data_IF_875784146293
#
_entry.id   IF_875784146293
#
_cell.length_a   1.000
_cell.length_b   1.000
_cell.length_c   1.000
_cell.angle_alpha   90.00
_cell.angle_beta   90.00
_cell.angle_gamma   90.00
#
_symmetry.space_group_name_H-M   'P 1'
#
loop_
_entity.id
_entity.type
_entity.pdbx_description
1 polymer ?
#
# COMPACT_ATOMS: atom_id res chain seq x y z
N UNK A 1 -6.96 14.44 -17.10
CA UNK A 1 -6.24 15.80 -16.59
C UNK A 1 -5.71 15.64 -14.96
N UNK A 2 -4.53 15.23 -14.72
CA UNK A 2 -4.42 15.48 -13.22
C UNK A 2 -4.32 16.86 -13.03
N UNK A 3 -5.04 17.23 -11.36
CA UNK A 3 -4.84 18.97 -11.11
C UNK A 3 -3.64 19.03 -10.52
N UNK A 4 -2.65 19.90 -11.14
CA UNK A 4 -1.06 20.43 -10.32
C UNK A 4 -1.06 20.10 -8.77
N UNK A 5 -1.89 20.57 -8.23
CA UNK A 5 -1.86 20.50 -6.77
C UNK A 5 -2.13 19.40 -5.94
N UNK A 6 -2.81 18.29 -6.96
CA UNK A 6 -2.68 16.69 -5.79
C UNK A 6 -1.89 16.01 -6.60
N UNK A 7 -0.94 15.64 -5.53
CA UNK A 7 0.27 14.89 -5.45
C UNK A 7 -0.62 13.70 -5.45
N UNK A 8 -1.64 13.03 -5.30
CA UNK A 8 -2.66 12.00 -4.97
C UNK A 8 -3.07 11.79 -6.28
N UNK A 9 -3.34 10.74 -7.42
CA UNK A 9 -5.09 10.75 -7.85
C UNK A 9 -5.41 9.56 -7.29
N UNK A 10 -7.02 9.53 -7.20
CA UNK A 10 -8.02 8.47 -6.50
C UNK A 10 -8.86 8.10 -7.74
N UNK A 11 -8.91 6.73 -8.12
CA UNK A 11 -9.78 6.16 -9.05
C UNK A 11 -10.50 5.15 -8.82
N UNK A 12 -11.83 4.66 -9.25
CA UNK A 12 -12.40 3.65 -9.16
C UNK A 12 -12.76 3.04 -9.99
N UNK A 13 -12.35 1.69 -10.35
CA UNK A 13 -12.17 0.60 -11.09
C UNK A 13 -13.64 -0.21 -11.21
N UNK A 14 -14.35 -1.03 -12.02
CA UNK A 14 -15.07 -2.30 -11.91
C UNK A 14 -14.31 -3.65 -12.69
N UNK A 15 -13.89 -4.24 -12.49
CA UNK A 15 -14.09 -5.72 -13.55
C UNK A 15 -14.96 -6.26 -13.37
N UNK A 16 -15.27 -6.82 -15.05
CA UNK A 16 -16.67 -7.15 -14.89
C UNK A 16 -15.88 -8.72 -15.03
N UNK A 17 -15.35 -9.36 -14.55
CA UNK A 17 -14.54 -10.39 -14.03
C UNK A 17 -14.29 -11.21 -12.93
N UNK A 18 -14.43 -12.83 -12.58
CA UNK A 18 -13.63 -13.12 -11.10
C UNK A 18 -12.50 -12.51 -10.79
N UNK A 19 -12.97 -12.13 -9.53
CA UNK A 19 -11.63 -11.37 -9.00
C UNK A 19 -10.20 -12.52 -9.07
N UNK A 20 -9.44 -11.49 -9.34
CA UNK A 20 -7.75 -12.37 -9.28
C UNK A 20 -7.10 -12.33 -7.95
N UNK A 21 -8.18 -13.26 -6.88
CA UNK A 21 -7.40 -13.45 -5.55
C UNK A 21 -7.35 -14.47 -5.38
N UNK A 22 -6.45 -15.03 -4.64
CA UNK A 22 -5.93 -16.24 -3.98
C UNK A 22 -7.37 -16.74 -2.99
N UNK A 23 -7.24 -16.00 -2.06
CA UNK A 23 -8.62 -15.95 -0.99
C UNK A 23 -8.57 -14.78 -0.45
N UNK A 24 -9.61 -15.03 0.25
CA UNK A 24 -10.32 -13.47 1.25
C UNK A 24 -10.04 -13.93 2.67
N UNK A 25 -10.17 -15.44 2.95
CA UNK A 25 -10.21 -16.06 4.12
C UNK A 25 -8.57 -16.43 5.13
N UNK A 26 -7.74 -15.91 4.18
CA UNK A 26 -6.17 -16.18 4.84
C UNK A 26 -5.56 -14.94 4.04
N UNK A 27 -4.98 -14.04 5.48
CA UNK A 27 -4.60 -12.50 5.13
C UNK A 27 -3.18 -12.86 4.61
N UNK A 28 -2.50 -14.36 4.99
CA UNK A 28 -0.82 -14.35 5.38
C UNK A 28 -0.90 -15.10 3.74
N UNK A 29 -1.64 -15.85 3.45
CA UNK A 29 -1.30 -16.16 1.41
C UNK A 29 -1.96 -14.86 1.08
N UNK A 30 -2.88 -13.78 1.15
CA UNK A 30 -3.09 -12.82 0.26
C UNK A 30 -1.40 -12.08 0.93
N UNK A 31 -0.92 -11.66 1.91
CA UNK A 31 0.06 -11.66 1.98
C UNK A 31 1.35 -11.86 1.02
N UNK A 32 1.80 -13.02 1.17
CA UNK A 32 2.64 -13.99 0.11
C UNK A 32 2.15 -13.90 -1.62
N UNK A 33 1.56 -13.77 -1.59
CA UNK A 33 0.99 -13.88 -3.40
C UNK A 33 0.92 -12.01 -3.66
N UNK A 34 0.33 -11.17 -3.06
CA UNK A 34 1.22 -9.93 -3.67
C UNK A 34 2.47 -9.41 -3.10
N UNK A 35 3.21 -9.96 -2.24
CA UNK A 35 4.82 -9.88 -2.14
C UNK A 35 5.35 -10.57 -3.11
N UNK A 36 5.15 -11.28 -3.63
CA UNK A 36 5.63 -12.48 -4.75
C UNK A 36 5.22 -11.34 -6.24
N UNK A 37 4.60 -10.70 -6.30
CA UNK A 37 3.83 -9.99 -7.21
C UNK A 37 4.49 -8.87 -7.39
N UNK A 38 4.46 -8.32 -6.64
CA UNK A 38 5.20 -6.52 -6.56
C UNK A 38 6.59 -6.57 -6.61
N UNK A 39 7.26 -7.70 -5.74
CA UNK A 39 9.05 -8.13 -6.03
C UNK A 39 9.18 -8.56 -7.56
N UNK A 40 8.40 -9.33 -8.01
CA UNK A 40 8.84 -9.32 -9.39
C UNK A 40 8.83 -8.20 -10.80
N UNK A 41 8.02 -6.83 -10.00
CA UNK A 41 7.82 -6.05 -10.49
C UNK A 41 8.75 -4.96 -10.47
N UNK A 42 9.61 -5.43 -9.12
CA UNK A 42 10.90 -4.64 -8.60
C UNK A 42 10.72 -3.85 -7.54
N UNK A 43 9.26 -3.81 -7.14
CA UNK A 43 8.43 -2.64 -5.92
C UNK A 43 9.17 -3.54 -5.27
N UNK A 44 7.99 -2.89 -3.90
CA UNK A 44 7.44 -3.49 -2.51
C UNK A 44 6.47 -3.57 -2.11
N UNK A 45 5.91 -4.50 -1.13
CA UNK A 45 5.21 -4.39 0.01
C UNK A 45 5.07 -3.58 1.29
N UNK A 46 4.79 -2.68 1.02
CA UNK A 46 4.10 -2.46 2.41
C UNK A 46 2.74 -2.37 3.40
N UNK A 47 1.55 -2.68 3.03
CA UNK A 47 0.48 -3.65 4.15
C UNK A 47 -0.33 -3.99 2.90
N UNK A 48 -0.38 -5.02 3.51
CA UNK A 48 -1.79 -6.20 3.30
C UNK A 48 -2.79 -6.35 4.19
N UNK A 49 -4.06 -5.80 4.63
CA UNK A 49 -4.54 -6.14 5.00
C UNK A 49 -6.14 -6.45 4.95
N UNK A 50 -6.95 -7.66 5.38
CA UNK A 50 -8.44 -7.67 5.14
C UNK A 50 -9.41 -7.34 6.58
N UNK A 51 -10.28 -6.66 5.52
CA UNK A 51 -11.52 -6.23 6.79
C UNK A 51 -13.05 -6.17 6.09
N UNK A 52 -13.85 -6.23 6.80
CA UNK A 52 -15.37 -6.71 6.43
C UNK A 52 -15.71 -4.30 6.08
N UNK A 53 -16.27 -4.36 4.40
CA UNK A 53 -17.00 -2.90 4.15
C UNK A 53 -18.02 -3.41 3.54
N UNK A 54 -18.82 -3.11 4.87
CA UNK A 54 -20.63 -3.06 4.53
C UNK A 54 -21.17 -4.64 4.81
N UNK A 55 -20.06 -5.24 5.42
CA UNK A 55 -20.64 -6.90 5.36
C UNK A 55 -19.75 -7.59 4.01
N UNK A 56 -19.43 -6.73 3.30
CA UNK A 56 -18.22 -7.62 2.02
C UNK A 56 -17.35 -7.92 2.97
N UNK A 57 -16.16 -9.35 2.35
CA UNK A 57 -14.93 -9.04 2.87
C UNK A 57 -14.21 -7.90 1.81
N UNK A 58 -13.02 -7.24 2.10
CA UNK A 58 -12.49 -6.57 1.45
C UNK A 58 -10.82 -6.62 1.70
N UNK A 59 -10.23 -6.58 0.72
CA UNK A 59 -8.72 -6.17 0.94
C UNK A 59 -8.03 -4.52 0.68
N UNK A 60 -7.22 -4.65 1.45
CA UNK A 60 -6.87 -3.08 1.15
C UNK A 60 -5.24 -3.43 0.81
N UNK A 61 -4.89 -2.79 0.01
CA UNK A 61 -3.26 -3.09 -0.12
C UNK A 61 -2.30 -1.71 -0.26
N UNK A 62 -1.46 -1.84 0.19
CA UNK A 62 -0.35 -0.43 -0.13
C UNK A 62 0.75 -1.21 -0.32
N UNK A 63 1.67 -0.43 -1.58
CA UNK A 63 2.42 -1.02 -2.59
C UNK A 63 3.60 0.28 -2.70
N UNK A 64 5.24 0.00 -2.88
CA UNK A 64 5.76 1.10 -3.60
C UNK A 64 6.20 0.43 -4.33
N UNK A 65 6.66 1.46 -5.49
CA UNK A 65 8.08 1.50 -6.98
C UNK A 65 8.42 2.65 -6.57
N UNK A 66 10.02 2.18 -6.62
CA UNK A 66 10.80 2.88 -7.19
C UNK A 66 10.59 3.98 -8.66
N UNK A 67 10.97 5.19 -9.08
CA UNK A 67 10.78 6.11 -10.17
C UNK A 67 12.10 6.17 -10.85
N UNK A 68 11.83 6.25 -12.04
CA UNK A 68 13.42 6.28 -12.87
C UNK A 68 14.01 7.61 -12.46
N UNK A 69 13.65 8.46 -12.55
CA UNK A 69 14.15 9.78 -11.88
C UNK A 69 14.81 10.32 -10.83
N UNK A 70 14.36 9.12 -9.22
CA UNK A 70 14.47 9.16 -8.26
C UNK A 70 13.04 9.16 -7.65
N UNK A 71 12.85 8.35 -5.63
CA UNK A 71 12.06 8.58 -5.30
C UNK A 71 11.11 7.79 -5.13
N UNK A 72 9.99 7.50 -5.16
CA UNK A 72 9.16 6.28 -4.35
C UNK A 72 7.43 6.97 -5.54
N UNK A 73 6.63 5.82 -5.75
CA UNK A 73 5.28 5.61 -6.19
C UNK A 73 4.64 4.96 -5.26
N UNK A 74 3.48 5.23 -4.59
CA UNK A 74 2.79 4.66 -3.69
C UNK A 74 1.87 4.63 -4.29
N UNK A 75 1.46 2.45 -4.16
CA UNK A 75 0.05 2.67 -5.05
C UNK A 75 -0.81 2.00 -4.11
N UNK A 76 -1.54 2.54 -3.64
CA UNK A 76 -2.81 1.77 -2.34
C UNK A 76 -4.17 1.32 -3.32
N UNK A 77 -4.85 0.63 -2.57
CA UNK A 77 -6.22 -0.29 -3.13
C UNK A 77 -7.04 -0.81 -2.31
N UNK A 78 -8.17 -0.86 -2.95
CA UNK A 78 -9.43 -1.09 -1.77
C UNK A 78 -9.86 -1.91 -2.86
N UNK A 79 -9.60 -3.04 -2.90
CA UNK A 79 -10.82 -4.47 -3.38
C UNK A 79 -12.14 -5.12 -2.82
N UNK A 80 -13.38 -4.95 -3.20
CA UNK A 80 -14.11 -5.27 -2.92
C UNK A 80 -14.46 -6.13 -3.88
N UNK A 81 -13.99 -7.51 -3.47
CA UNK A 81 -14.69 -8.59 -4.74
C UNK A 81 -15.66 -9.51 -4.59
N UNK A 82 -16.19 -9.85 -5.27
CA UNK A 82 -17.85 -10.57 -5.58
C UNK A 82 -17.06 -11.89 -6.43
N UNK A 83 -18.62 -12.83 -6.30
CA UNK A 83 -18.06 -14.20 -7.08
C UNK A 83 -17.44 -13.79 -8.72
N UNK A 84 -18.19 -12.83 -9.24
CA UNK A 84 -18.11 -12.48 -10.80
C UNK A 84 -17.66 -11.65 -11.09
N UNK A 85 -17.35 -10.42 -9.99
CA UNK A 85 -16.96 -8.95 -10.26
C UNK A 85 -15.84 -8.70 -9.43
N UNK A 86 -15.76 -7.71 -9.30
CA UNK A 86 -15.03 -6.50 -8.01
C UNK A 86 -15.17 -5.05 -8.13
N UNK A 87 -15.17 -4.04 -7.25
CA UNK A 87 -15.13 -3.03 -7.64
C UNK A 87 -13.75 -2.76 -7.01
N UNK A 88 -13.08 -2.08 -7.51
CA UNK A 88 -11.00 -1.79 -7.17
C UNK A 88 -11.31 0.07 -6.98
N UNK A 89 -11.00 0.80 -5.87
CA UNK A 89 -10.73 1.98 -5.24
C UNK A 89 -9.14 2.21 -5.34
N UNK A 90 -8.71 2.96 -6.23
CA UNK A 90 -7.24 2.84 -6.07
C UNK A 90 -6.79 3.98 -6.18
N UNK A 91 -5.89 4.84 -5.11
CA UNK A 91 -4.94 5.40 -5.18
C UNK A 91 -3.76 5.46 -5.52
N UNK A 92 -2.82 6.77 -6.38
CA UNK A 92 -1.29 6.79 -6.89
C UNK A 92 -1.21 8.07 -6.32
N UNK A 93 -0.23 7.90 -5.22
CA UNK A 93 0.77 8.60 -5.20
C UNK A 93 2.04 9.25 -5.23
N UNK A 94 2.68 10.31 -5.91
CA UNK A 94 4.25 10.19 -6.25
C UNK A 94 4.80 10.93 -5.56
N UNK A 95 5.60 11.05 -5.35
CA UNK A 95 6.69 11.88 -4.47
C UNK A 95 7.51 12.40 -5.81
N UNK A 96 7.36 14.12 -5.63
CA UNK A 96 8.17 14.96 -6.78
C UNK A 96 8.65 15.71 -6.04
N UNK A 97 9.60 16.39 -6.28
CA UNK A 97 10.98 17.61 -6.22
C UNK A 97 11.56 17.22 -5.14
N UNK A 98 12.12 17.65 -4.00
CA UNK A 98 12.74 16.86 -3.15
C UNK A 98 12.18 15.74 -1.97
N UNK A 99 12.87 14.55 -2.93
CA UNK A 99 12.43 13.30 -2.31
C UNK A 99 13.26 13.13 -1.16
N UNK A 100 12.96 12.36 -0.56
CA UNK A 100 13.71 11.17 0.80
C UNK A 100 13.25 12.07 2.09
N UNK A 101 12.99 13.39 2.11
CA UNK A 101 12.76 14.15 3.23
C UNK A 101 12.63 13.43 4.52
N UNK A 102 11.48 12.65 4.43
CA UNK A 102 11.07 11.62 5.62
C UNK A 102 11.98 10.28 5.84
N UNK A 103 11.93 10.14 4.90
CA UNK A 103 13.42 9.08 4.59
C UNK A 103 14.79 9.22 5.92
N UNK A 104 15.12 10.01 5.58
CA UNK A 104 16.52 11.24 5.76
C UNK A 104 15.75 11.55 7.61
N UNK A 105 15.07 12.16 7.80
CA UNK A 105 14.51 12.58 9.38
C UNK A 105 14.03 11.52 9.90
N UNK A 106 13.77 10.36 9.93
CA UNK A 106 13.65 8.94 10.47
C UNK A 106 14.66 8.44 10.57
N UNK A 107 15.41 8.52 9.73
CA UNK A 107 16.72 7.43 9.57
C UNK A 107 18.06 8.04 10.74
N UNK A 108 17.43 9.44 10.53
CA UNK A 108 18.50 10.03 11.57
C UNK A 108 18.57 9.79 13.05
N UNK A 109 17.02 9.93 13.17
CA UNK A 109 16.87 9.65 14.64
C UNK A 109 16.74 7.94 14.93
N UNK A 110 17.19 7.46 13.93
CA UNK A 110 17.10 6.17 14.32
C UNK A 110 18.57 5.55 14.23
N UNK A 111 19.61 6.36 13.96
CA UNK A 111 20.90 6.26 13.95
C UNK A 111 21.79 7.19 15.38
N UNK A 112 20.82 8.04 15.86
CA UNK A 112 21.35 8.69 16.57
C UNK A 112 20.84 7.84 18.20
N UNK A 113 19.73 7.25 18.02
CA UNK A 113 19.62 5.76 19.22
C UNK A 113 19.91 4.54 18.98
N UNK A 114 20.85 4.33 17.99
CA UNK A 114 21.44 3.12 17.70
C UNK A 114 20.68 1.89 16.91
N UNK A 115 19.18 2.13 16.73
CA UNK A 115 18.60 1.13 16.06
C UNK A 115 18.44 0.70 15.13
N UNK A 116 19.51 1.68 14.01
CA UNK A 116 19.64 1.60 12.54
C UNK A 116 21.32 1.68 12.68
N UNK A 117 22.10 0.85 12.10
CA UNK A 117 23.60 1.32 12.01
C UNK A 117 24.30 0.98 10.62
N UNK A 118 25.46 1.30 10.68
CA UNK A 118 25.80 1.09 9.26
C UNK A 118 26.62 -0.01 9.65
N UNK A 119 27.19 -1.10 8.73
CA UNK A 119 27.86 -2.31 8.41
C UNK A 119 28.08 -1.95 7.32
N UNK A 120 29.51 -3.31 6.77
CA UNK A 120 30.01 -3.51 5.42
C UNK A 120 29.14 -3.29 4.07
N UNK A 121 27.89 -3.55 4.06
CA UNK A 121 27.14 -3.89 3.22
C UNK A 121 25.72 -2.81 3.06
N UNK A 122 26.12 -1.78 3.91
CA UNK A 122 25.16 -0.57 3.94
C UNK A 122 23.99 -0.30 5.77
N UNK A 123 22.96 -0.23 5.33
CA UNK A 123 21.84 0.27 6.38
C UNK A 123 21.77 -0.97 7.03
N UNK A 124 22.09 -1.57 8.43
CA UNK A 124 21.64 -2.55 8.90
C UNK A 124 20.20 -2.24 9.81
N UNK A 125 19.12 -3.37 10.04
CA UNK A 125 17.54 -3.13 10.28
C UNK A 125 17.53 -1.94 9.60
N UNK A 126 17.59 -1.61 8.71
CA UNK A 126 16.48 -0.09 7.63
C UNK A 126 15.60 -0.70 7.09
N UNK A 127 15.47 -1.70 5.97
CA UNK A 127 14.99 -2.12 5.06
C UNK A 127 14.64 -3.94 5.95
N UNK A 128 13.03 -3.92 5.70
CA UNK A 128 12.40 -5.28 5.77
C UNK A 128 11.41 -5.13 5.35
N UNK A 129 10.85 -6.67 4.94
CA UNK A 129 9.51 -6.63 4.81
C UNK A 129 8.66 -6.47 6.09
N UNK A 130 7.56 -6.01 5.71
CA UNK A 130 6.86 -5.84 7.14
C UNK A 130 5.85 -6.73 7.57
N UNK A 131 6.06 -8.38 7.12
CA UNK A 131 4.82 -9.42 7.68
C UNK A 131 6.24 -10.84 7.38
N UNK A 132 7.26 -10.67 6.89
CA UNK A 132 8.36 -12.19 6.84
C UNK A 132 9.98 -11.71 6.70
N UNK A 133 10.25 -11.56 7.83
CA UNK A 133 11.49 -11.19 8.15
C UNK A 133 12.66 -11.67 7.64
N UNK A 134 12.66 -13.27 6.43
CA UNK A 134 13.39 -14.00 6.18
C UNK A 134 13.49 -13.36 4.21
N UNK A 135 12.17 -12.50 3.85
CA UNK A 135 12.25 -12.23 2.33
C UNK A 135 12.91 -10.91 1.64
N UNK A 136 13.89 -10.72 1.16
CA UNK A 136 14.74 -10.32 0.71
C UNK A 136 15.02 -9.33 -0.68
N UNK A 137 13.79 -9.87 -1.49
CA UNK A 137 13.90 -9.22 -3.11
C UNK A 137 13.00 -8.14 -3.03
N UNK A 138 13.07 -7.68 -4.09
CA UNK A 138 12.52 -6.49 -4.50
C UNK A 138 12.88 -5.09 -3.71
N UNK A 139 11.83 -4.14 -3.52
CA UNK A 139 12.42 -2.81 -2.70
C UNK A 139 11.68 -2.69 -1.73
N UNK A 140 12.11 -3.22 -0.82
CA UNK A 140 11.40 -3.59 0.79
C UNK A 140 11.39 -2.37 1.33
N UNK A 141 10.04 -2.52 2.07
CA UNK A 141 9.60 -1.58 3.21
C UNK A 141 10.75 -0.73 3.85
N UNK A 142 11.21 0.72 4.22
CA UNK A 142 11.95 1.26 5.43
C UNK A 142 10.97 1.64 6.22
N UNK A 143 11.79 1.77 7.52
CA UNK A 143 11.26 1.94 9.38
C UNK A 143 10.22 3.35 8.95
N UNK A 144 10.51 4.32 7.86
CA UNK A 144 10.12 5.53 7.88
C UNK A 144 8.73 5.34 6.98
N UNK A 145 8.80 4.04 6.56
CA UNK A 145 7.40 4.07 5.83
C UNK A 145 6.08 3.48 6.78
N UNK A 146 6.00 3.27 8.35
CA UNK A 146 4.85 2.98 9.13
C UNK A 146 4.58 4.09 9.52
N UNK A 147 3.21 3.73 9.13
CA UNK A 147 2.17 4.29 9.46
C UNK A 147 1.96 5.80 10.92
N UNK A 148 2.78 5.21 12.00
CA UNK A 148 2.91 6.33 12.74
C UNK A 148 4.38 7.31 12.48
N UNK A 149 4.46 7.63 11.41
CA UNK A 149 4.96 9.10 11.09
C UNK A 149 3.94 9.51 10.08
N UNK A 150 2.93 9.09 9.67
CA UNK A 150 1.69 9.96 8.65
C UNK A 150 1.66 11.42 9.38
N UNK A 151 1.41 11.42 10.93
CA UNK A 151 1.19 12.70 11.40
C UNK A 151 2.51 13.77 11.34
N UNK A 152 3.40 13.23 11.52
CA UNK A 152 4.56 13.91 11.48
C UNK A 152 5.03 14.62 9.85
N UNK A 153 4.54 13.80 8.93
CA UNK A 153 4.61 13.95 7.12
C UNK A 153 3.41 14.41 6.67
N UNK A 154 2.16 14.98 7.10
CA UNK A 154 0.90 14.83 6.86
C UNK A 154 0.65 14.89 4.82
N UNK A 155 1.74 15.77 4.84
CA UNK A 155 2.22 16.25 2.87
C UNK A 155 2.81 15.05 2.44
N UNK A 156 3.52 13.66 3.12
CA UNK A 156 4.35 12.48 2.21
C UNK A 156 2.95 11.88 1.46
N UNK A 157 3.96 11.44 0.40
CA UNK A 157 2.99 10.86 -0.52
C UNK A 157 1.95 9.56 -0.15
N UNK A 158 2.61 8.56 0.81
CA UNK A 158 2.21 7.54 1.48
C UNK A 158 1.64 8.25 2.58
N UNK A 159 1.50 9.07 2.88
CA UNK A 159 0.97 9.84 4.22
C UNK A 159 -0.85 10.08 3.29
N UNK A 160 -0.63 10.95 2.58
CA UNK A 160 -1.90 11.34 1.59
C UNK A 160 -2.46 9.83 0.99
N UNK A 161 -1.64 8.71 -0.06
CA UNK A 161 -2.43 7.66 -0.28
C UNK A 161 -3.24 6.87 1.23
N UNK A 162 -3.03 6.95 2.33
CA UNK A 162 -3.40 6.06 3.18
C UNK A 162 -4.74 7.63 3.97
N UNK A 163 -4.65 8.51 4.10
CA UNK A 163 -5.36 9.20 4.57
C UNK A 163 -7.19 9.66 3.62
N UNK A 164 -6.59 8.95 2.08
CA UNK A 164 -7.19 9.12 1.11
C UNK A 164 -7.98 8.00 1.31
N UNK A 165 -7.53 6.59 0.87
CA UNK A 165 -8.31 5.47 0.77
C UNK A 165 -8.82 5.36 2.09
N UNK A 166 -8.19 5.61 3.50
CA UNK A 166 -9.34 5.52 4.58
C UNK A 166 -10.69 6.62 4.13
N UNK A 167 -10.48 7.55 4.20
CA UNK A 167 -11.60 8.68 3.51
C UNK A 167 -12.58 7.70 2.46
N UNK A 168 -11.86 7.34 1.14
CA UNK A 168 -13.03 6.30 0.92
C UNK A 168 -13.42 5.42 1.09
N UNK A 169 -12.59 4.54 2.18
CA UNK A 169 -13.49 3.57 3.40
C UNK A 169 -14.21 3.52 3.81
N UNK A 170 -14.58 5.30 4.73
CA UNK A 170 -15.52 5.81 5.27
C UNK A 170 -16.77 6.34 4.95
N UNK A 171 -16.42 6.82 3.39
CA UNK A 171 -17.47 7.33 2.35
C UNK A 171 -18.13 6.94 1.70
N UNK A 172 -17.57 5.46 1.62
CA UNK A 172 -18.17 4.51 0.52
C UNK A 172 -19.91 4.09 0.73
N UNK A 173 -20.47 4.33 -0.10
CA UNK A 173 -22.16 3.55 -0.28
C UNK A 173 -22.30 3.17 -1.29
N UNK A 174 -22.90 1.72 -0.58
CA UNK A 174 -23.39 1.15 -2.06
C UNK A 174 -24.51 0.94 -2.45
N UNK A 175 -24.88 0.81 -3.46
CA UNK A 175 -26.31 0.98 -3.73
C UNK A 175 -27.33 -0.36 -3.93
N UNK A 176 -28.10 -0.06 -3.68
CA UNK A 176 -28.99 -1.58 -3.64
C UNK A 176 -28.61 -2.88 -4.53
N UNK A 177 -28.33 -2.58 -5.79
CA UNK A 177 -27.61 -3.45 -6.98
C UNK A 177 -26.31 -4.18 -6.25
N UNK A 178 -25.71 -3.42 -5.96
CA UNK A 178 -24.74 -4.27 -5.31
C UNK A 178 -24.67 -4.40 -3.84
N UNK A 179 -25.98 -4.65 -2.83
CA UNK A 179 -25.67 -5.06 -1.71
C UNK A 179 -26.57 -6.43 -2.15
N UNK A 180 -27.03 -7.12 -3.08
CA UNK A 180 -27.86 -7.93 -3.97
C UNK A 180 -26.74 -9.11 -4.24
N UNK A 181 -25.19 -8.58 -4.59
CA UNK A 181 -24.10 -9.56 -5.04
C UNK A 181 -23.70 -10.28 -4.42
N UNK A 182 -24.06 -11.80 -4.97
CA UNK A 182 -22.47 -12.59 -4.25
C UNK A 182 -21.37 -12.67 -3.45
N UNK A 183 -21.44 -12.09 -2.08
CA UNK A 183 -19.94 -12.00 -1.74
C UNK A 183 -19.02 -13.13 -2.35
N UNK A 184 -17.54 -12.67 -2.61
CA UNK A 184 -16.49 -14.18 -2.91
C UNK A 184 -16.48 -14.69 -1.51
N UNK A 185 -16.37 -16.00 -1.94
CA UNK A 185 -16.28 -16.76 -0.82
C UNK A 185 -14.75 -17.70 -0.50
N UNK A 186 -13.38 -17.75 -2.18
CA UNK A 186 -12.79 -18.03 -2.26
C UNK A 186 -11.54 -17.54 -0.51
#
# INVERSE_FOLDING_TARGET
>A
MVNPEENALISLYFFNIPPDLPTIKDVNSLRDFYRQSIAASGGGLIEVSAFDLQNFPSVKTIFKVPQQEGGMTYLTAVTIPFENCSFVIKTQAVEIGTTGIRDAFVLNRFLENGKVTFDGNGLKNWFEDPYDPAFKEGTLMNKSEREEYDTEFPQHPLSIARASIDKAIREIDFKPEVMELAGFNK
#
